data_IF_748802592057
#
_entry.id   IF_748802592057
#
_cell.length_a   1.000
_cell.length_b   1.000
_cell.length_c   1.000
_cell.angle_alpha   90.00
_cell.angle_beta   90.00
_cell.angle_gamma   90.00
#
_symmetry.space_group_name_H-M   'P 1'
#
loop_
_entity.id
_entity.type
_entity.pdbx_description
1 polymer ?
#
# COMPACT_ATOMS: atom_id res chain seq x y z
N UNK A 1 -1.67 18.09 25.68
CA UNK A 1 -0.26 17.63 25.52
C UNK A 1 0.09 15.56 25.88
N UNK A 2 0.14 14.65 24.76
CA UNK A 2 0.45 14.90 22.99
C UNK A 2 -0.25 14.25 22.49
N UNK A 3 -0.40 14.89 21.08
CA UNK A 3 0.00 14.50 19.81
C UNK A 3 -0.30 13.68 18.65
N UNK A 4 -1.16 14.10 18.01
CA UNK A 4 -1.68 13.66 16.49
C UNK A 4 -2.34 13.04 16.13
N UNK A 5 -3.72 13.73 15.74
CA UNK A 5 -4.24 13.34 14.25
C UNK A 5 -3.92 13.88 13.11
N UNK A 6 -4.06 13.53 12.05
CA UNK A 6 -5.35 13.34 11.61
C UNK A 6 -5.28 12.08 10.22
N UNK A 7 -6.07 11.78 9.83
CA UNK A 7 -6.40 10.86 8.60
C UNK A 7 -5.75 12.40 7.26
N UNK A 8 -5.32 12.08 6.13
CA UNK A 8 -5.07 12.75 5.22
C UNK A 8 -6.10 13.17 4.63
N UNK A 9 -6.91 14.14 4.25
CA UNK A 9 -7.67 14.68 3.28
C UNK A 9 -7.37 14.23 1.73
N UNK A 10 -8.32 13.80 0.95
CA UNK A 10 -7.95 13.52 -0.75
C UNK A 10 -7.21 14.48 -1.71
N UNK A 11 -6.47 13.95 -2.29
CA UNK A 11 -5.11 14.85 -3.05
C UNK A 11 -6.13 14.65 -4.38
N UNK A 12 -6.69 15.44 -5.23
CA UNK A 12 -7.24 15.78 -6.34
C UNK A 12 -5.76 16.68 -7.67
N UNK A 13 -5.15 15.55 -8.12
CA UNK A 13 -4.17 15.73 -9.04
C UNK A 13 -3.20 15.10 -9.09
N UNK A 14 -3.81 13.53 -10.36
CA UNK A 14 -2.99 13.82 -11.31
C UNK A 14 -3.89 12.66 -11.93
N UNK A 15 -4.29 12.38 -12.91
CA UNK A 15 -4.87 11.03 -13.43
C UNK A 15 -3.97 10.07 -13.88
N UNK A 16 -3.02 9.96 -14.63
CA UNK A 16 -2.36 9.01 -15.11
C UNK A 16 -0.40 9.32 -15.65
N UNK A 17 0.33 10.08 -14.25
CA UNK A 17 1.63 9.95 -14.26
C UNK A 17 1.87 8.15 -13.62
N UNK A 18 2.60 7.44 -14.03
CA UNK A 18 3.40 6.41 -13.47
C UNK A 18 3.22 4.90 -12.81
N UNK A 19 2.61 4.04 -12.87
CA UNK A 19 1.84 3.53 -11.62
C UNK A 19 3.31 3.18 -11.36
N UNK A 20 3.86 3.67 -9.68
CA UNK A 20 4.72 3.10 -8.81
C UNK A 20 4.54 2.08 -8.05
N UNK A 21 5.48 1.70 -7.57
CA UNK A 21 5.18 0.73 -6.39
C UNK A 21 5.06 1.55 -4.84
N UNK A 22 4.93 2.83 -5.42
CA UNK A 22 4.10 3.45 -4.24
C UNK A 22 2.69 3.40 -4.18
N UNK A 23 1.76 4.00 -5.63
CA UNK A 23 0.69 3.91 -5.97
C UNK A 23 -0.14 2.77 -5.84
N UNK A 24 0.86 1.58 -5.90
CA UNK A 24 0.33 -0.18 -5.44
C UNK A 24 0.20 -0.03 -4.53
N UNK A 25 1.27 0.32 -3.36
CA UNK A 25 1.17 0.19 -1.77
C UNK A 25 -0.55 1.06 -1.45
N UNK A 26 -0.17 2.90 -1.91
CA UNK A 26 -1.32 3.19 -1.60
C UNK A 26 -2.72 2.97 -1.79
N UNK A 27 -2.73 2.14 -2.96
CA UNK A 27 -4.25 1.58 -3.08
C UNK A 27 -4.61 0.14 -2.34
N UNK A 28 -3.21 -0.55 -1.93
CA UNK A 28 -3.67 -1.38 -1.39
C UNK A 28 -4.12 -1.12 0.25
N UNK A 29 -3.02 -0.24 0.90
CA UNK A 29 -3.51 0.51 1.84
C UNK A 29 -4.63 1.06 1.83
N UNK A 30 -5.12 1.88 1.03
CA UNK A 30 -6.52 2.45 1.15
C UNK A 30 -7.78 1.53 0.89
N UNK A 31 -7.77 0.16 0.32
CA UNK A 31 -8.86 -0.96 0.19
C UNK A 31 -8.80 -1.89 1.30
N UNK A 32 -7.56 -2.09 1.66
CA UNK A 32 -7.11 -2.94 2.84
C UNK A 32 -7.09 -2.39 4.26
N UNK A 33 -6.30 -1.62 4.03
CA UNK A 33 -5.42 -0.97 5.72
C UNK A 33 -4.48 -1.86 5.78
N UNK A 34 -3.15 -0.86 6.51
CA UNK A 34 -2.15 -1.30 7.18
C UNK A 34 -2.40 -3.14 7.70
N UNK A 35 -3.46 -3.06 8.59
CA UNK A 35 -3.72 -4.64 9.19
C UNK A 35 -4.21 -5.58 8.12
N UNK A 36 -4.95 -5.63 7.00
CA UNK A 36 -5.44 -6.60 6.29
C UNK A 36 -4.17 -6.79 5.14
N UNK A 37 -3.06 -5.82 5.33
CA UNK A 37 -1.84 -5.59 3.99
C UNK A 37 -1.00 -6.41 5.07
N UNK A 38 -0.41 -6.46 6.31
CA UNK A 38 0.37 -7.29 7.42
C UNK A 38 -0.43 -8.83 7.74
N UNK A 39 -1.56 -9.11 7.60
CA UNK A 39 -1.84 -10.58 7.49
C UNK A 39 -1.70 -10.97 6.04
N UNK A 40 -1.80 -10.43 5.02
CA UNK A 40 -1.38 -11.25 4.02
C UNK A 40 0.04 -10.93 3.67
N UNK A 41 0.89 -10.13 3.75
CA UNK A 41 2.50 -9.62 4.02
C UNK A 41 2.92 -9.99 5.08
N UNK A 42 3.24 -10.39 6.06
CA UNK A 42 3.66 -10.66 7.59
C UNK A 42 5.32 -10.06 7.69
N UNK A 43 5.27 -8.48 6.87
CA UNK A 43 6.04 -7.83 7.18
C UNK A 43 5.91 -6.64 8.52
N UNK A 44 7.46 -6.87 9.04
CA UNK A 44 7.45 -5.59 10.31
C UNK A 44 6.91 -3.92 9.20
N UNK A 45 6.88 -4.07 8.43
CA UNK A 45 6.77 -2.29 8.26
C UNK A 45 5.63 -2.28 8.35
N UNK A 46 4.26 -3.32 7.45
CA UNK A 46 3.09 -2.53 8.05
C UNK A 46 2.71 -2.39 9.51
N UNK A 47 3.17 -3.23 10.18
CA UNK A 47 2.69 -3.29 12.35
C UNK A 47 3.40 -2.25 12.63
N UNK A 48 4.90 -2.09 12.42
CA UNK A 48 5.97 -1.14 12.97
C UNK A 48 5.92 0.22 12.52
N UNK A 49 6.03 0.70 11.85
CA UNK A 49 6.13 1.88 10.90
C UNK A 49 5.19 1.78 9.41
N UNK A 50 3.84 2.06 9.71
CA UNK A 50 2.59 1.78 8.25
C UNK A 50 2.95 3.29 8.21
N UNK A 51 3.81 3.49 6.95
CA UNK A 51 4.13 4.59 6.45
C UNK A 51 4.73 4.48 4.63
N UNK A 52 4.14 4.84 3.93
CA UNK A 52 4.50 4.16 2.15
C UNK A 52 6.03 4.66 2.12
N UNK A 53 6.69 5.81 2.45
CA UNK A 53 7.95 5.98 2.47
C UNK A 53 9.10 5.07 3.36
N UNK A 54 8.55 4.60 4.54
CA UNK A 54 9.04 2.81 5.09
C UNK A 54 8.87 1.74 4.35
N UNK A 55 7.42 1.72 3.65
CA UNK A 55 7.18 0.35 2.91
C UNK A 55 8.12 0.13 1.97
N UNK A 56 8.45 1.56 1.17
CA UNK A 56 9.25 1.39 -0.13
C UNK A 56 10.40 1.02 -0.02
N UNK A 57 11.21 1.87 1.14
CA UNK A 57 12.33 1.46 1.88
C UNK A 57 12.63 -0.13 1.80
N UNK A 58 11.37 -0.51 2.21
CA UNK A 58 11.61 -1.92 2.88
C UNK A 58 11.52 -3.11 1.62
N UNK A 59 10.85 -2.41 0.89
CA UNK A 59 10.64 -3.07 -0.66
C UNK A 59 11.84 -3.06 -1.49
N UNK A 60 12.79 -2.41 -1.10
CA UNK A 60 13.74 -2.13 -1.89
C UNK A 60 15.16 -2.93 -1.52
N UNK A 61 14.28 -3.20 -0.17
CA UNK A 61 15.34 -4.47 0.68
C UNK A 61 15.30 -6.03 0.56
N UNK A 62 14.09 -5.79 0.47
CA UNK A 62 12.99 -7.37 0.66
C UNK A 62 12.71 -7.21 -0.78
N UNK A 63 12.97 -7.62 -1.71
CA UNK A 63 12.40 -8.06 -3.01
C UNK A 63 11.18 -9.13 -3.35
N UNK A 64 10.98 -9.97 -1.90
CA UNK A 64 10.27 -10.81 -1.98
C UNK A 64 8.67 -10.62 -1.53
N UNK A 65 9.00 -9.20 -0.59
CA UNK A 65 7.86 -8.51 -0.61
C UNK A 65 7.53 -7.36 -1.27
N UNK A 66 8.15 -7.14 -2.10
CA UNK A 66 7.72 -6.66 -3.57
C UNK A 66 6.82 -6.89 -4.28
N UNK A 67 7.16 -8.43 -4.48
CA UNK A 67 6.34 -9.54 -5.60
C UNK A 67 5.17 -10.11 -4.84
N UNK A 68 5.16 -10.43 -3.51
CA UNK A 68 4.31 -10.31 -2.84
C UNK A 68 2.32 -8.58 -3.10
N UNK A 69 3.42 -7.85 -2.90
CA UNK A 69 2.31 -6.49 -3.11
C UNK A 69 1.74 -6.63 -4.48
N UNK A 70 2.75 -6.61 -5.50
CA UNK A 70 2.52 -6.62 -6.48
C UNK A 70 1.60 -7.54 -6.93
N UNK A 71 1.92 -8.65 -6.61
CA UNK A 71 0.44 -9.74 -6.64
C UNK A 71 -0.41 -9.58 -6.14
N UNK A 72 -0.30 -9.00 -5.02
CA UNK A 72 -2.21 -8.02 -4.06
C UNK A 72 -2.80 -7.75 -4.97
N UNK A 73 -1.72 -6.99 -5.79
CA UNK A 73 -2.61 -5.81 -6.23
C UNK A 73 -2.92 -5.94 -7.79
N UNK A 74 -2.37 -7.36 -8.21
CA UNK A 74 -3.17 -7.39 -9.44
C UNK A 74 -3.85 -8.48 -9.31
N UNK A 75 -4.57 -9.08 -8.19
CA UNK A 75 -5.60 -9.72 -7.27
C UNK A 75 -6.75 -8.83 -7.30
N UNK A 76 -6.31 -7.73 -6.54
CA UNK A 76 -7.46 -6.41 -6.45
C UNK A 76 -8.05 -6.23 -7.47
N UNK A 77 -7.31 -5.60 -8.63
CA UNK A 77 -7.32 -5.15 -10.05
C UNK A 77 -8.29 -6.32 -10.71
N UNK A 78 -7.48 -7.62 -10.79
CA UNK A 78 -8.76 -8.69 -11.33
C UNK A 78 -10.32 -9.11 -10.98
N UNK A 79 -10.44 -8.74 -9.53
CA UNK A 79 -11.58 -8.80 -8.95
C UNK A 79 -12.67 -7.38 -9.40
N UNK A 80 -11.76 -6.15 -9.30
CA UNK A 80 -12.07 -4.99 -9.80
C UNK A 80 -12.75 -5.33 -11.09
N UNK A 81 -12.24 -5.64 -12.01
CA UNK A 81 -12.56 -5.79 -13.07
C UNK A 81 -13.65 -6.77 -13.51
N UNK A 82 -13.81 -7.99 -12.30
CA UNK A 82 -14.97 -8.46 -12.41
C UNK A 82 -16.16 -8.32 -11.95
N UNK A 83 -16.13 -6.98 -11.13
CA UNK A 83 -17.03 -6.45 -10.64
C UNK A 83 -17.85 -5.17 -11.13
N UNK A 84 -17.28 -4.69 -12.20
CA UNK A 84 -17.44 -3.90 -13.49
C UNK A 84 -18.25 -4.80 -14.39
#
# INVERSE_FOLDING_TARGET
>A
MPVSTPAPPAQPRNPLHGLTLEAIVTALVAHYGWSGLAERIPVRCFSVDPSIGSSLKFLRKTPWAREKVEGLYLFMLREQRRAQ
#
